data_IF_044125915141
#
_entry.id   IF_044125915141
#
_cell.length_a   1.000
_cell.length_b   1.000
_cell.length_c   1.000
_cell.angle_alpha   90.00
_cell.angle_beta   90.00
_cell.angle_gamma   90.00
#
_symmetry.space_group_name_H-M   'P 1'
#
loop_
_entity.id
_entity.type
_entity.pdbx_description
1 polymer ?
#
# COMPACT_ATOMS: atom_id res chain seq x y z
N UNK A 1 4.42 -35.47 -2.18
CA UNK A 1 5.74 -35.98 -1.67
C UNK A 1 5.03 -35.27 0.10
N UNK A 2 5.14 -36.02 0.83
CA UNK A 2 4.25 -36.30 2.36
C UNK A 2 5.33 -35.24 3.17
N UNK A 3 4.58 -33.96 3.72
CA UNK A 3 5.17 -33.18 5.02
C UNK A 3 5.40 -34.14 6.35
N UNK A 4 6.39 -34.24 6.70
CA UNK A 4 6.88 -35.04 7.59
C UNK A 4 6.51 -33.94 8.81
N UNK A 5 5.63 -34.12 9.55
CA UNK A 5 5.13 -33.88 11.17
C UNK A 5 5.96 -33.94 12.22
N UNK A 6 6.55 -33.10 12.84
CA UNK A 6 6.83 -33.55 14.09
C UNK A 6 6.44 -33.11 14.65
N UNK A 7 5.31 -34.31 15.58
CA UNK A 7 4.57 -33.62 16.61
C UNK A 7 5.04 -33.40 18.06
N UNK A 8 5.56 -32.21 18.34
CA UNK A 8 5.92 -32.04 19.73
C UNK A 8 4.83 -31.31 20.63
N UNK A 9 4.15 -32.44 21.32
CA UNK A 9 3.17 -31.70 22.04
C UNK A 9 3.15 -31.40 23.54
N UNK A 10 4.28 -30.52 23.46
CA UNK A 10 4.53 -29.79 24.98
C UNK A 10 3.69 -28.69 24.97
N UNK A 11 3.59 -27.90 25.88
CA UNK A 11 2.39 -26.99 26.05
C UNK A 11 3.38 -25.76 25.87
N UNK A 12 3.40 -24.69 24.87
CA UNK A 12 4.74 -23.33 25.10
C UNK A 12 5.45 -23.82 23.84
N UNK A 13 5.37 -25.01 22.90
CA UNK A 13 6.54 -25.09 21.89
C UNK A 13 5.38 -24.54 20.77
N UNK A 14 6.36 -23.24 19.70
CA UNK A 14 5.28 -23.13 18.55
C UNK A 14 5.79 -24.34 17.72
N UNK A 15 4.67 -24.89 16.81
CA UNK A 15 4.94 -25.79 16.09
C UNK A 15 5.56 -25.05 14.66
N UNK A 16 6.67 -25.46 13.79
CA UNK A 16 7.10 -25.11 12.72
C UNK A 16 6.77 -26.22 11.90
N UNK A 17 6.82 -25.52 10.34
CA UNK A 17 6.70 -26.31 8.75
C UNK A 17 8.58 -25.62 8.25
N UNK A 18 9.45 -26.61 7.75
CA UNK A 18 10.65 -26.71 7.09
C UNK A 18 9.50 -26.07 5.55
N UNK A 19 10.04 -25.16 4.65
CA UNK A 19 10.01 -24.59 3.46
C UNK A 19 11.54 -25.49 2.83
N UNK A 20 10.74 -25.98 1.60
CA UNK A 20 12.43 -26.46 1.09
C UNK A 20 12.88 -24.83 0.40
N UNK A 21 14.51 -24.46 0.45
CA UNK A 21 14.82 -23.63 -0.24
C UNK A 21 14.46 -23.65 -1.70
N UNK A 22 14.38 -22.64 -2.35
CA UNK A 22 13.72 -22.61 -3.40
C UNK A 22 14.50 -21.00 -4.52
N UNK A 23 14.65 -21.15 -5.71
CA UNK A 23 14.86 -20.42 -6.12
C UNK A 23 13.76 -19.62 -6.70
N UNK A 24 13.60 -18.12 -6.91
CA UNK A 24 12.29 -17.34 -7.14
C UNK A 24 12.73 -16.18 -8.53
N UNK A 25 12.01 -16.68 -9.67
CA UNK A 25 12.15 -15.95 -11.02
C UNK A 25 11.85 -14.22 -10.71
N UNK A 26 12.71 -13.71 -11.29
CA UNK A 26 12.64 -12.51 -11.56
C UNK A 26 11.85 -11.73 -12.57
N UNK A 27 10.90 -11.06 -12.08
CA UNK A 27 10.00 -10.60 -13.46
C UNK A 27 10.00 -9.51 -14.04
N UNK A 28 10.52 -8.59 -13.17
CA UNK A 28 10.86 -6.99 -13.66
C UNK A 28 11.93 -6.28 -12.79
N UNK A 29 12.63 -5.11 -13.50
CA UNK A 29 13.39 -4.39 -12.69
C UNK A 29 13.21 -3.30 -13.20
N UNK A 30 13.28 -2.29 -11.72
CA UNK A 30 12.61 -0.84 -12.05
C UNK A 30 13.93 0.11 -11.12
N UNK A 31 13.79 1.55 -10.80
CA UNK A 31 14.52 2.16 -10.62
C UNK A 31 14.00 2.78 -8.91
N UNK A 32 12.41 2.89 -8.80
CA UNK A 32 11.81 2.56 -7.47
C UNK A 32 10.54 1.93 -7.41
N UNK A 33 10.98 1.30 -6.83
CA UNK A 33 9.53 0.04 -6.49
C UNK A 33 8.94 0.60 -5.48
N UNK A 34 7.53 0.89 -5.39
CA UNK A 34 6.75 1.39 -4.14
C UNK A 34 5.79 0.20 -4.18
N UNK A 35 5.74 0.03 -2.39
CA UNK A 35 5.07 -1.16 -1.78
C UNK A 35 4.02 -1.05 -1.42
N UNK A 36 2.55 -1.35 -1.90
CA UNK A 36 1.46 -0.93 -0.61
C UNK A 36 1.09 0.40 -2.11
N UNK A 37 -0.10 0.55 -2.35
CA UNK A 37 -0.56 1.84 -3.40
C UNK A 37 -2.32 2.73 -2.11
N UNK A 38 -2.12 2.56 -1.10
CA UNK A 38 -2.44 3.90 -0.13
C UNK A 38 -1.89 5.12 -0.83
N UNK A 39 -2.66 6.18 -0.09
CA UNK A 39 -2.37 7.49 -0.58
C UNK A 39 -1.12 7.80 -0.28
N UNK A 40 0.04 7.19 0.64
CA UNK A 40 1.60 7.29 0.34
C UNK A 40 1.98 6.61 -0.48
N UNK A 41 1.97 5.51 -1.06
CA UNK A 41 2.34 4.34 -2.28
C UNK A 41 2.35 5.40 -3.18
N UNK A 42 0.53 5.62 -3.79
CA UNK A 42 0.22 6.81 -4.52
C UNK A 42 0.94 7.85 -5.23
N UNK A 43 0.94 8.55 -3.97
CA UNK A 43 2.09 9.69 -4.38
C UNK A 43 3.73 9.42 -4.14
N UNK A 44 4.20 8.49 -3.54
CA UNK A 44 5.59 8.20 -3.87
C UNK A 44 5.63 7.52 -5.64
N UNK A 45 4.95 6.47 -5.69
CA UNK A 45 4.92 6.22 -6.94
C UNK A 45 4.88 7.02 -8.04
N UNK A 46 3.91 8.23 -8.34
CA UNK A 46 4.17 9.49 -8.63
C UNK A 46 4.44 10.50 -8.92
N UNK A 47 5.15 10.90 -7.52
CA UNK A 47 6.29 11.95 -7.61
C UNK A 47 7.40 11.20 -8.16
N UNK A 48 7.76 10.38 -7.91
CA UNK A 48 9.32 9.28 -8.81
C UNK A 48 8.60 9.08 -10.38
N UNK A 49 7.98 8.91 -10.61
CA UNK A 49 7.49 9.12 -11.99
C UNK A 49 7.80 10.18 -12.55
N UNK A 50 7.04 10.98 -12.20
CA UNK A 50 7.09 12.51 -12.41
C UNK A 50 8.74 13.07 -13.10
N UNK A 51 9.66 12.40 -11.96
CA UNK A 51 11.02 12.83 -11.68
C UNK A 51 11.81 12.19 -12.79
N UNK A 52 11.22 11.39 -13.77
CA UNK A 52 11.66 10.59 -14.99
C UNK A 52 11.91 9.08 -14.61
N UNK A 53 11.86 8.95 -13.43
CA UNK A 53 12.89 7.76 -13.38
C UNK A 53 11.59 6.35 -13.67
N UNK A 54 12.17 5.31 -13.95
CA UNK A 54 11.32 3.80 -13.82
C UNK A 54 10.45 3.50 -12.56
N UNK A 55 9.36 3.70 -12.62
CA UNK A 55 8.96 3.95 -11.66
C UNK A 55 7.64 1.99 -11.09
N UNK A 56 7.81 1.68 -10.73
CA UNK A 56 6.42 0.74 -10.20
C UNK A 56 5.90 0.44 -8.65
N UNK A 57 4.55 0.07 -8.99
CA UNK A 57 3.86 0.23 -8.09
C UNK A 57 2.71 -0.99 -7.72
N UNK A 58 3.49 -1.98 -6.51
CA UNK A 58 2.75 -3.24 -6.41
C UNK A 58 1.48 -2.98 -4.93
N UNK A 59 0.46 -3.94 -5.66
CA UNK A 59 -0.43 -3.63 -4.46
C UNK A 59 -1.30 -5.02 -4.37
N UNK A 60 -1.53 -5.55 -3.10
CA UNK A 60 -2.11 -6.73 -3.12
C UNK A 60 -4.14 -7.04 -3.15
N UNK A 61 -3.99 -5.08 -3.14
CA UNK A 61 -5.58 -5.68 -3.68
C UNK A 61 -5.98 -5.51 -5.32
N UNK A 62 -7.25 -5.24 -6.16
CA UNK A 62 -7.19 -5.31 -7.26
C UNK A 62 -7.75 -4.24 -7.62
N UNK A 63 -7.36 -2.75 -7.11
CA UNK A 63 -7.66 -1.42 -7.06
C UNK A 63 -6.53 -0.39 -6.04
N UNK A 64 -6.10 0.53 -6.21
CA UNK A 64 -5.47 1.47 -5.68
C UNK A 64 -6.03 3.04 -4.58
N UNK A 65 -5.43 3.21 -3.92
CA UNK A 65 -6.09 3.90 -3.03
C UNK A 65 -6.07 3.45 -1.72
N UNK A 66 -5.79 2.33 -1.10
CA UNK A 66 -5.46 1.80 0.45
C UNK A 66 -6.91 2.03 0.89
N UNK A 67 -6.70 2.51 2.02
CA UNK A 67 -7.67 2.79 3.15
C UNK A 67 -9.37 3.56 2.38
N UNK A 68 -8.71 4.56 1.51
CA UNK A 68 -9.93 5.39 0.71
C UNK A 68 -10.93 4.05 0.11
N UNK A 69 -10.31 3.41 -0.49
CA UNK A 69 -10.91 2.95 -1.74
C UNK A 69 -11.38 1.42 -1.24
N UNK A 70 -10.73 0.60 0.06
CA UNK A 70 -10.53 -1.13 0.65
C UNK A 70 -11.33 -0.91 1.63
N UNK A 71 -11.66 0.59 2.62
CA UNK A 71 -11.84 0.21 3.95
C UNK A 71 -13.46 1.50 3.67
N UNK A 72 -13.20 2.84 2.79
CA UNK A 72 -14.07 3.52 2.91
C UNK A 72 -13.91 4.67 4.09
N UNK A 73 -12.55 4.59 3.93
CA UNK A 73 -12.08 6.00 5.12
C UNK A 73 -12.08 7.19 3.86
N UNK A 74 -13.41 7.96 3.32
CA UNK A 74 -13.63 9.07 2.48
C UNK A 74 -12.32 9.93 2.40
N UNK A 75 -12.07 10.58 3.69
CA UNK A 75 -12.06 11.79 4.15
C UNK A 75 -10.35 11.76 4.13
N UNK A 76 -9.56 12.83 3.20
CA UNK A 76 -8.48 13.60 3.29
C UNK A 76 -8.26 14.80 4.72
N UNK A 77 -7.52 14.08 6.48
CA UNK A 77 -7.32 14.82 7.19
C UNK A 77 -6.25 15.46 7.47
N UNK A 78 -6.13 16.40 8.56
CA UNK A 78 -5.27 17.02 8.73
C UNK A 78 -4.25 17.60 8.14
N UNK A 79 -4.71 17.99 6.79
CA UNK A 79 -3.78 19.23 6.17
C UNK A 79 -4.71 20.36 5.88
N UNK A 80 -6.03 20.75 6.61
CA UNK A 80 -6.60 21.69 6.78
C UNK A 80 -6.69 22.52 8.20
N UNK A 81 -6.00 23.47 8.40
CA UNK A 81 -6.50 24.05 9.59
C UNK A 81 -7.11 25.72 9.34
N UNK A 82 -7.98 25.76 10.14
CA UNK A 82 -8.90 27.10 10.40
C UNK A 82 -9.19 27.78 8.77
N UNK A 83 -9.75 26.81 7.71
CA UNK A 83 -9.70 26.83 6.24
C UNK A 83 -8.55 27.45 5.13
N UNK A 84 -7.34 27.68 6.21
CA UNK A 84 -6.03 27.33 5.67
C UNK A 84 -5.73 25.67 5.25
N UNK A 85 -5.19 25.74 3.87
CA UNK A 85 -4.38 24.55 3.55
C UNK A 85 -2.87 24.32 4.08
N UNK A 86 -2.75 23.64 4.91
CA UNK A 86 -1.09 23.44 5.52
C UNK A 86 -0.18 22.79 5.16
N UNK A 87 -0.39 21.69 3.63
CA UNK A 87 -0.38 21.31 3.20
C UNK A 87 -0.46 21.16 1.58
N UNK A 88 0.48 20.96 0.47
CA UNK A 88 0.62 21.20 -0.76
C UNK A 88 1.10 19.90 -1.41
N UNK A 89 0.98 19.66 -2.37
CA UNK A 89 1.43 18.85 -3.59
C UNK A 89 0.26 17.57 -3.79
N UNK A 90 1.10 16.55 -3.60
CA UNK A 90 -0.04 15.30 -4.56
C UNK A 90 -1.13 15.23 -3.69
N UNK A 91 -0.91 15.01 -2.75
CA UNK A 91 -2.12 14.91 -1.87
C UNK A 91 -2.89 16.01 -1.76
N UNK A 92 -2.97 17.56 -2.24
CA UNK A 92 -3.74 18.50 -2.34
C UNK A 92 -4.41 17.88 -3.86
N UNK A 93 -3.46 17.18 -4.74
CA UNK A 93 -3.96 17.29 -6.48
C UNK A 93 -5.03 16.33 -6.50
N UNK A 94 -4.71 15.11 -5.35
CA UNK A 94 -6.10 14.06 -4.97
C UNK A 94 -7.63 14.33 -5.13
N UNK A 95 -7.72 15.43 -4.00
CA UNK A 95 -8.94 15.93 -3.58
C UNK A 95 -9.16 16.84 -4.79
N UNK A 96 -8.38 17.63 -5.02
CA UNK A 96 -8.70 18.66 -5.95
C UNK A 96 -9.75 17.83 -7.66
N UNK A 97 -9.01 16.72 -8.01
CA UNK A 97 -8.73 15.69 -9.03
C UNK A 97 -10.23 14.85 -9.08
N UNK A 98 -10.23 14.68 -7.64
CA UNK A 98 -11.45 14.05 -7.23
C UNK A 98 -12.98 14.68 -7.67
N UNK A 99 -12.58 16.25 -6.60
CA UNK A 99 -13.80 17.02 -6.94
C UNK A 99 -14.28 17.24 -8.30
N UNK A 100 -13.01 17.47 -9.40
CA UNK A 100 -13.24 18.11 -10.58
C UNK A 100 -14.14 16.74 -10.90
N UNK A 101 -13.75 15.20 -10.90
CA UNK A 101 -14.69 14.08 -11.67
C UNK A 101 -15.89 13.95 -10.75
N UNK A 102 -16.10 14.17 -9.54
CA UNK A 102 -17.37 14.37 -9.14
C UNK A 102 -18.20 15.56 -9.32
N UNK A 103 -18.23 16.72 -9.72
CA UNK A 103 -18.97 17.60 -10.51
C UNK A 103 -19.44 18.62 -9.14
N UNK A 104 -20.95 18.51 -9.21
CA UNK A 104 -21.52 19.41 -8.21
C UNK A 104 -21.79 17.98 -6.79
N UNK A 105 -21.26 17.34 -6.98
CA UNK A 105 -22.34 16.56 -5.94
C UNK A 105 -21.05 16.44 -4.81
N UNK A 106 -19.71 17.42 -4.55
CA UNK A 106 -19.40 17.25 -3.54
C UNK A 106 -19.57 17.61 -2.03
N UNK A 107 -19.58 16.81 -1.22
CA UNK A 107 -19.88 17.06 -0.08
C UNK A 107 -18.56 17.44 0.80
N UNK A 108 -18.85 18.57 1.75
CA UNK A 108 -17.76 18.71 2.36
C UNK A 108 -18.20 17.83 3.82
N UNK A 109 -17.41 17.49 4.08
CA UNK A 109 -17.41 17.04 6.04
C UNK A 109 -16.29 17.28 6.60
N UNK A 110 -16.98 18.14 7.41
CA UNK A 110 -16.21 19.35 8.30
C UNK A 110 -15.15 19.79 7.89
N UNK A 111 -14.08 20.23 7.94
CA UNK A 111 -12.47 21.18 6.97
C UNK A 111 -12.32 20.34 6.21
N UNK A 112 -12.70 19.23 5.90
CA UNK A 112 -11.95 17.87 4.60
C UNK A 112 -13.03 17.77 3.87
N UNK A 113 -12.54 17.53 2.43
CA UNK A 113 -13.65 16.74 1.73
C UNK A 113 -14.02 15.71 1.64
N UNK A 114 -14.95 15.24 1.38
CA UNK A 114 -15.31 13.66 1.07
C UNK A 114 -15.12 13.45 -0.14
N UNK A 115 -14.23 12.26 -0.43
CA UNK A 115 -13.76 11.82 -1.68
C UNK A 115 -14.63 10.33 -1.97
N UNK A 116 -15.51 10.43 -3.20
CA UNK A 116 -16.54 9.24 -3.16
C UNK A 116 -15.02 7.85 -3.44
N UNK A 117 -15.23 6.85 -2.55
CA UNK A 117 -14.34 5.57 -2.73
C UNK A 117 -14.20 4.94 -3.96
N UNK A 118 -15.49 4.76 -4.07
CA UNK A 118 -15.56 3.82 -6.19
C UNK A 118 -15.10 4.90 -7.31
N UNK A 119 -15.38 6.57 -7.08
CA UNK A 119 -14.74 7.70 -7.78
C UNK A 119 -13.34 7.34 -7.83
N UNK A 120 -12.62 7.61 -6.63
CA UNK A 120 -11.31 7.07 -6.49
C UNK A 120 -10.47 6.52 -7.02
N UNK A 121 -10.85 5.62 -6.94
CA UNK A 121 -10.34 3.94 -8.04
C UNK A 121 -9.96 4.61 -9.10
N UNK A 122 -11.59 4.77 -9.45
CA UNK A 122 -10.77 5.76 -11.42
C UNK A 122 -9.99 6.36 -11.60
N UNK A 123 -9.75 7.43 -10.47
CA UNK A 123 -8.91 8.58 -10.55
C UNK A 123 -7.61 8.08 -10.23
N UNK A 124 -7.37 7.06 -9.41
CA UNK A 124 -6.30 6.62 -8.87
C UNK A 124 -5.52 5.69 -9.99
N UNK A 125 -6.32 4.87 -10.73
CA UNK A 125 -6.43 4.14 -12.35
C UNK A 125 -5.39 5.36 -12.92
N UNK A 126 -6.25 6.26 -13.50
CA UNK A 126 -5.86 7.85 -14.45
C UNK A 126 -4.79 8.00 -14.01
N UNK A 127 -4.41 8.56 -12.89
CA UNK A 127 -2.99 8.75 -11.91
C UNK A 127 -2.27 8.37 -12.11
N UNK A 128 -1.74 6.70 -11.99
CA UNK A 128 -0.98 5.71 -12.33
C UNK A 128 -0.84 5.55 -14.04
N UNK A 129 -1.93 5.86 -14.74
CA UNK A 129 -1.55 5.87 -16.67
C UNK A 129 -0.78 6.83 -17.00
N UNK A 130 -1.38 7.97 -16.68
CA UNK A 130 -0.82 9.47 -17.11
C UNK A 130 0.33 9.54 -16.26
N UNK A 131 1.25 9.09 -15.07
CA UNK A 131 2.10 8.97 -15.11
C UNK A 131 3.44 7.95 -15.31
N UNK A 132 2.70 7.03 -16.11
CA UNK A 132 2.93 5.91 -16.67
C UNK A 132 3.98 4.78 -15.77
N UNK A 133 3.26 5.31 -14.19
CA UNK A 133 3.96 3.97 -13.39
C UNK A 133 3.13 2.76 -13.73
N UNK A 134 3.96 1.83 -14.03
CA UNK A 134 4.09 -0.19 -13.79
C UNK A 134 3.23 -0.19 -12.83
N UNK A 135 1.97 -0.57 -13.31
CA UNK A 135 1.35 -1.22 -11.61
C UNK A 135 1.28 -2.62 -11.83
N UNK A 136 1.41 -3.37 -10.64
CA UNK A 136 0.85 -4.56 -10.11
C UNK A 136 0.08 -4.84 -9.41
N UNK A 137 -1.20 -5.12 -9.33
CA UNK A 137 -2.26 -5.37 -8.79
C UNK A 137 -2.43 -6.95 -7.96
N UNK A 138 -2.83 -7.55 -6.79
CA UNK A 138 -3.08 -8.47 -6.54
C UNK A 138 -1.93 -9.32 -6.35
N UNK A 139 -1.04 -8.72 -5.77
CA UNK A 139 0.46 -9.03 -5.29
C UNK A 139 0.81 -8.82 -3.92
N UNK A 140 0.95 -10.14 -3.39
CA UNK A 140 1.27 -9.89 -2.01
C UNK A 140 2.74 -9.16 -1.43
N UNK A 141 3.02 -8.57 -1.49
CA UNK A 141 4.58 -8.52 -0.87
C UNK A 141 5.62 -9.37 0.25
N UNK A 142 5.80 -10.66 0.33
CA UNK A 142 6.06 -11.09 1.10
C UNK A 142 7.10 -11.36 1.52
N UNK A 143 8.11 -11.05 1.06
CA UNK A 143 9.36 -10.94 1.59
C UNK A 143 10.40 -9.32 0.95
N UNK A 144 11.53 -9.28 1.52
CA UNK A 144 12.50 -8.35 1.17
C UNK A 144 13.77 -9.11 0.37
N UNK A 145 14.40 -8.39 -1.07
CA UNK A 145 15.37 -9.15 -1.34
C UNK A 145 16.62 -8.37 -1.20
N UNK A 146 17.65 -9.55 0.06
CA UNK A 146 18.51 -8.20 0.93
C UNK A 146 19.93 -9.10 -0.40
N UNK A 147 20.83 -7.72 0.32
CA UNK A 147 22.19 -8.13 -0.43
C UNK A 147 22.99 -7.46 0.80
N UNK A 148 23.62 -8.02 1.55
CA UNK A 148 23.88 -7.70 2.95
C UNK A 148 23.31 -6.93 3.51
N UNK A 149 23.24 -5.60 3.71
CA UNK A 149 22.18 -4.67 4.05
C UNK A 149 21.74 -3.91 3.38
N UNK A 150 21.84 -3.95 1.98
CA UNK A 150 21.28 -3.19 1.24
C UNK A 150 20.03 -3.76 0.78
N UNK A 151 18.55 -3.71 1.03
CA UNK A 151 17.47 -3.88 0.20
C UNK A 151 18.12 -3.64 -1.55
N UNK A 152 17.86 -4.85 -2.10
CA UNK A 152 17.68 -5.14 -3.84
C UNK A 152 16.16 -5.29 -4.29
N UNK A 153 15.31 -5.24 -3.80
CA UNK A 153 13.56 -5.59 -4.34
C UNK A 153 12.82 -6.19 -3.16
N UNK A 154 11.80 -6.52 -3.62
CA UNK A 154 10.80 -7.86 -2.68
C UNK A 154 10.49 -8.69 -3.48
N UNK A 155 9.93 -10.27 -2.84
CA UNK A 155 9.55 -11.65 -3.35
C UNK A 155 7.94 -10.81 -2.77
N UNK A 156 7.23 -11.51 -4.35
CA UNK A 156 5.90 -11.38 -4.15
C UNK A 156 4.72 -12.53 -4.15
N UNK A 157 3.68 -12.47 -3.85
CA UNK A 157 2.75 -13.98 -3.90
C UNK A 157 1.77 -13.65 -4.49
N UNK A 158 1.25 -14.41 -5.46
CA UNK A 158 -0.14 -14.18 -6.26
C UNK A 158 -0.60 -15.38 -7.07
N UNK A 159 -1.55 -15.69 -7.55
CA UNK A 159 -1.97 -16.53 -8.23
C UNK A 159 -1.37 -16.68 -9.28
N UNK A 160 -0.36 -16.26 -9.64
CA UNK A 160 0.70 -16.95 -10.49
C UNK A 160 1.73 -17.26 -10.06
N UNK A 161 1.99 -17.46 -8.83
CA UNK A 161 2.90 -17.96 -7.88
C UNK A 161 4.03 -16.86 -7.09
N UNK A 162 5.15 -17.13 -6.84
CA UNK A 162 5.77 -16.09 -5.85
C UNK A 162 6.93 -16.17 -7.01
N UNK A 163 7.24 -14.02 -6.97
CA UNK A 163 7.92 -14.12 -7.87
C UNK A 163 8.96 -13.16 -7.53
N UNK A 164 10.06 -12.45 -7.95
CA UNK A 164 10.49 -11.39 -7.20
C UNK A 164 10.68 -10.16 -8.35
N UNK A 165 10.61 -8.97 -7.95
CA UNK A 165 11.04 -7.59 -8.52
C UNK A 165 12.07 -7.02 -7.63
N UNK A 166 13.15 -6.77 -8.59
CA UNK A 166 14.39 -5.97 -7.98
C UNK A 166 14.47 -4.58 -8.30
N UNK A 167 14.94 -3.57 -7.57
CA UNK A 167 14.71 -2.21 -7.57
C UNK A 167 16.10 -1.90 -6.83
N UNK A 168 16.45 -0.45 -7.39
CA UNK A 168 17.45 -0.05 -6.95
C UNK A 168 16.85 0.98 -6.33
N UNK A 169 15.61 0.97 -5.73
CA UNK A 169 15.26 1.64 -4.55
C UNK A 169 14.00 1.03 -4.28
N UNK A 170 13.03 0.98 -3.16
CA UNK A 170 12.21 0.68 -2.66
C UNK A 170 12.13 1.38 -1.40
N UNK A 171 10.80 1.72 -1.66
CA UNK A 171 9.83 2.66 -0.84
C UNK A 171 8.51 1.73 -0.56
N UNK A 172 8.76 1.75 0.91
CA UNK A 172 7.86 0.90 2.15
C UNK A 172 6.59 1.88 2.17
N UNK A 173 5.39 2.07 1.24
CA UNK A 173 4.20 2.41 1.92
C UNK A 173 2.87 1.44 2.11
N UNK A 174 3.79 0.21 3.08
CA UNK A 174 2.29 -1.00 3.09
C UNK A 174 1.26 -0.42 4.54
N UNK A 175 1.75 0.39 5.08
CA UNK A 175 0.79 1.44 6.34
C UNK A 175 1.20 0.93 7.53
N UNK A 176 1.96 -0.23 7.23
CA UNK A 176 2.70 -1.28 9.01
C UNK A 176 3.98 -1.58 9.20
N UNK A 177 5.01 -1.19 7.56
CA UNK A 177 6.43 -0.92 7.34
C UNK A 177 6.54 -2.91 7.36
N UNK A 178 5.57 -3.44 6.28
CA UNK A 178 5.81 -4.98 6.53
C UNK A 178 7.26 -4.82 6.14
N UNK A 179 7.85 -4.22 4.38
CA UNK A 179 9.20 -4.18 3.77
C UNK A 179 10.62 -4.27 4.85
N UNK A 180 10.16 -3.36 5.76
CA UNK A 180 11.21 -2.35 6.62
C UNK A 180 11.84 -3.62 7.68
N UNK A 181 10.65 -4.20 7.82
CA UNK A 181 10.67 -5.45 9.07
C UNK A 181 11.20 -6.49 8.69
N UNK A 182 10.95 -7.06 6.82
CA UNK A 182 11.38 -8.08 6.61
C UNK A 182 12.92 -7.98 6.60
N UNK A 183 13.25 -6.52 5.74
CA UNK A 183 14.35 -6.27 5.85
C UNK A 183 15.26 -6.01 6.87
N UNK A 184 14.85 -6.79 8.16
CA UNK A 184 15.61 -6.17 9.41
C UNK A 184 16.00 -5.29 9.55
N UNK A 185 15.31 -4.25 9.11
CA UNK A 185 15.36 -2.41 9.96
C UNK A 185 14.61 -2.62 11.52
N UNK A 186 14.78 -1.89 12.13
CA UNK A 186 14.59 -1.62 13.53
C UNK A 186 13.14 -0.99 13.57
N UNK A 187 12.24 -1.63 13.87
CA UNK A 187 10.96 -1.32 14.26
C UNK A 187 10.30 -1.41 15.60
N UNK A 188 9.39 0.30 15.45
CA UNK A 188 9.17 0.05 16.85
C UNK A 188 7.85 -0.31 16.92
N UNK A 189 7.17 -1.60 17.34
CA UNK A 189 5.88 -2.00 18.00
C UNK A 189 5.26 -0.94 18.94
N UNK A 190 3.90 -0.03 18.81
CA UNK A 190 2.84 0.16 19.59
C UNK A 190 2.64 -0.86 20.85
N UNK A 191 3.12 -0.21 22.00
CA UNK A 191 2.11 -1.18 23.32
C UNK A 191 0.48 -1.00 22.63
N UNK A 192 0.30 -2.61 23.40
CA UNK A 192 -1.46 -2.50 23.32
C UNK A 192 -2.45 -1.52 23.39
N UNK A 193 -1.77 -1.22 24.74
CA UNK A 193 -2.44 -0.01 25.85
C UNK A 193 -2.96 1.15 24.93
N UNK A 194 -1.28 1.48 23.75
CA UNK A 194 -1.56 2.63 23.39
C UNK A 194 -1.89 2.72 21.68
N UNK A 195 -2.44 1.52 21.29
CA UNK A 195 -2.87 1.30 20.20
C UNK A 195 -4.12 1.68 19.51
N UNK A 196 -4.64 2.27 18.53
CA UNK A 196 -5.97 2.70 18.18
C UNK A 196 -6.73 1.54 18.44
N UNK A 197 -8.01 1.47 18.24
CA UNK A 197 -8.99 0.82 18.56
C UNK A 197 -9.50 0.31 17.27
N UNK A 198 -9.64 -1.03 16.94
CA UNK A 198 -10.14 -1.56 15.51
C UNK A 198 -11.45 -1.02 14.95
N UNK A 199 -11.55 -0.18 14.10
CA UNK A 199 -13.06 0.25 13.47
C UNK A 199 -13.53 -0.74 12.31
N UNK A 200 -14.73 -0.42 12.12
CA UNK A 200 -15.47 -1.19 10.94
C UNK A 200 -16.07 0.05 10.54
N UNK A 201 -15.99 0.22 8.64
CA UNK A 201 -16.60 1.31 8.38
C UNK A 201 -17.34 0.48 7.40
N UNK A 202 -18.68 1.54 7.23
CA UNK A 202 -19.78 1.01 6.55
C UNK A 202 -20.90 1.89 6.28
N UNK A 203 -21.68 1.56 4.77
CA UNK A 203 -22.68 3.10 4.72
C UNK A 203 -23.87 2.47 5.05
N UNK A 204 -24.92 3.34 5.44
CA UNK A 204 -26.17 3.22 5.41
C UNK A 204 -26.48 4.45 4.25
N UNK A 205 -27.69 3.58 3.64
CA UNK A 205 -28.76 4.48 2.84
C UNK A 205 -30.38 4.42 3.46
N UNK A 206 -31.28 5.52 3.36
CA UNK A 206 -32.50 5.60 3.92
C UNK A 206 -32.72 5.72 5.69
N UNK A 207 -31.65 6.61 6.02
CA UNK A 207 -31.38 7.15 7.89
C UNK A 207 -32.06 8.55 7.56
N UNK A 208 -33.19 8.49 8.37
CA UNK A 208 -33.73 9.45 8.93
C UNK A 208 -32.91 10.47 9.80
#
# INVERSE_FOLDING_TARGET
MKARHEDQSAPGVKMRVFEHERSVEVIARTDVLVVGSGPAGLAAALAAAREGVDSMLVERYGCFGGMITQVGVEGIAWYRHEGTIDTEGIGVEFERRAMEMAGEQTRLYSQSQVLDADLFKCLADKLVEEASVVPLLHCLAVDAVMDGETIRGIVTESKSGRRAILAKRVVDATGDADIAYRAGAPCRLMPQDEMMGVTVMFSCAGVD
#
